data_IF_064515643946
#
_entry.id   IF_064515643946
#
_cell.length_a   1.000
_cell.length_b   1.000
_cell.length_c   1.000
_cell.angle_alpha   90.00
_cell.angle_beta   90.00
_cell.angle_gamma   90.00
#
_symmetry.space_group_name_H-M   'P 1'
#
loop_
_entity.id
_entity.type
_entity.pdbx_description
1 polymer ?
#
# COMPACT_ATOMS: atom_id res chain seq x y z
N UNK A 1 -5.18 23.29 13.73
CA UNK A 1 -6.39 23.14 13.34
C UNK A 1 -7.22 23.81 12.43
N UNK A 2 -6.08 24.35 11.73
CA UNK A 2 -6.77 24.81 10.12
C UNK A 2 -6.89 23.62 8.92
N UNK A 3 -5.80 22.68 9.00
CA UNK A 3 -5.40 21.95 8.10
C UNK A 3 -6.86 20.48 8.44
N UNK A 4 -6.77 20.39 9.26
CA UNK A 4 -8.36 19.50 10.22
C UNK A 4 -9.59 20.02 9.44
N UNK A 5 -10.02 21.00 9.73
CA UNK A 5 -10.93 21.82 9.26
C UNK A 5 -11.21 21.85 7.70
N UNK A 6 -10.07 22.08 7.28
CA UNK A 6 -10.19 21.86 5.43
C UNK A 6 -9.84 20.37 5.10
N UNK A 7 -9.72 19.57 5.87
CA UNK A 7 -9.73 17.85 5.60
C UNK A 7 -11.47 17.58 5.63
N UNK A 8 -11.81 18.15 7.15
CA UNK A 8 -13.16 17.48 7.32
C UNK A 8 -14.20 18.18 5.70
N UNK A 9 -14.28 19.62 5.37
CA UNK A 9 -14.59 19.53 4.41
C UNK A 9 -14.66 18.84 2.81
N UNK A 10 -12.98 18.67 2.45
CA UNK A 10 -12.74 17.66 1.09
C UNK A 10 -13.18 16.38 1.53
N UNK A 11 -13.53 16.12 2.45
CA UNK A 11 -14.27 15.21 2.67
C UNK A 11 -15.36 14.87 2.74
N UNK A 12 -15.73 16.06 2.58
CA UNK A 12 -17.76 15.98 2.67
C UNK A 12 -18.08 16.35 1.35
N UNK A 13 -17.04 17.02 0.42
CA UNK A 13 -17.46 17.08 -0.62
C UNK A 13 -16.95 16.02 -1.61
N UNK A 14 -15.85 15.19 -1.45
CA UNK A 14 -15.54 14.29 -1.83
C UNK A 14 -14.87 13.02 -1.44
N UNK A 15 -15.62 11.74 -0.41
CA UNK A 15 -15.41 10.56 0.08
C UNK A 15 -14.20 9.80 -1.03
N UNK A 16 -13.32 10.45 -1.41
CA UNK A 16 -12.32 9.43 -1.77
C UNK A 16 -11.62 8.95 -0.97
N UNK A 17 -10.53 8.03 -0.99
CA UNK A 17 -9.91 6.96 0.15
C UNK A 17 -8.59 8.17 0.24
N UNK A 18 -8.00 8.75 -1.05
CA UNK A 18 -7.31 9.36 -0.52
C UNK A 18 -7.42 10.87 0.82
N UNK A 19 -8.47 11.34 -0.09
CA UNK A 19 -9.23 12.26 0.96
C UNK A 19 -9.09 12.31 2.75
N UNK A 20 -9.88 10.36 2.69
CA UNK A 20 -9.64 10.20 4.22
C UNK A 20 -8.80 10.19 5.03
N UNK A 21 -7.46 9.19 3.71
CA UNK A 21 -6.38 8.97 4.36
C UNK A 21 -5.72 11.02 5.15
N UNK A 22 -5.86 12.02 4.04
CA UNK A 22 -5.14 13.05 4.72
C UNK A 22 -6.43 13.03 5.96
N UNK A 23 -7.31 13.33 5.76
CA UNK A 23 -8.25 13.72 7.06
C UNK A 23 -7.95 12.79 7.99
N UNK A 24 -7.32 11.77 8.41
CA UNK A 24 -6.99 10.61 9.58
C UNK A 24 -5.76 11.34 10.11
N UNK A 25 -4.71 11.59 8.55
CA UNK A 25 -3.15 12.32 8.97
C UNK A 25 -3.83 13.15 9.78
N UNK A 26 -4.71 14.32 9.62
CA UNK A 26 -4.70 15.45 10.59
C UNK A 26 -4.77 15.19 11.97
N UNK A 27 -5.84 14.04 11.88
CA UNK A 27 -6.73 13.53 13.28
C UNK A 27 -5.35 13.04 13.75
N UNK A 28 -4.57 12.21 13.76
CA UNK A 28 -3.39 11.62 14.06
C UNK A 28 -2.08 12.29 14.72
N UNK A 29 -2.52 13.59 13.60
CA UNK A 29 -0.94 14.97 13.80
C UNK A 29 -1.61 15.55 15.09
N UNK A 30 -3.00 15.95 15.14
CA UNK A 30 -4.21 16.62 16.35
C UNK A 30 -4.30 15.99 17.45
N UNK A 31 -3.31 15.15 18.07
CA UNK A 31 -3.46 13.78 19.27
C UNK A 31 -4.85 13.31 19.26
N UNK A 32 -5.61 12.74 17.68
CA UNK A 32 -6.63 12.53 18.22
C UNK A 32 -7.35 11.01 17.56
N UNK A 33 -5.71 10.51 18.18
CA UNK A 33 -6.00 8.57 17.52
C UNK A 33 -6.85 8.07 17.58
N UNK A 34 -7.88 8.45 18.63
CA UNK A 34 -9.32 7.80 18.41
C UNK A 34 -10.02 8.13 17.46
N UNK A 35 -10.49 9.21 16.70
CA UNK A 35 -10.76 9.62 16.14
C UNK A 35 -10.63 8.93 14.35
N UNK A 36 -9.18 9.12 14.62
CA UNK A 36 -8.63 8.48 13.37
C UNK A 36 -8.75 6.88 13.23
N UNK A 37 -8.35 6.55 14.40
CA UNK A 37 -8.57 4.52 14.43
C UNK A 37 -10.53 4.66 13.98
N UNK A 38 -11.29 5.08 14.51
CA UNK A 38 -12.75 4.86 14.23
C UNK A 38 -13.02 5.38 12.59
N UNK A 39 -12.35 6.23 12.14
CA UNK A 39 -13.12 6.91 10.90
C UNK A 39 -12.47 5.95 9.81
N UNK A 40 -10.91 5.65 10.20
CA UNK A 40 -10.60 3.92 9.10
C UNK A 40 -11.02 3.10 8.87
N UNK A 41 -11.33 2.75 10.66
CA UNK A 41 -12.29 0.94 10.75
C UNK A 41 -13.46 1.32 9.95
N UNK A 42 -14.22 2.70 10.05
CA UNK A 42 -15.11 2.51 9.20
C UNK A 42 -15.79 2.20 7.25
N UNK A 43 -14.24 3.28 7.21
CA UNK A 43 -14.27 3.67 6.05
C UNK A 43 -13.73 2.23 5.02
N UNK A 44 -13.04 1.50 5.49
CA UNK A 44 -12.39 0.07 4.94
C UNK A 44 -10.56 0.67 5.11
N UNK A 45 -9.41 -0.28 4.61
CA UNK A 45 -8.28 0.01 5.22
C UNK A 45 -8.15 -0.82 3.51
N UNK A 46 -8.43 -0.30 2.46
CA UNK A 46 -7.95 -0.57 0.61
C UNK A 46 -6.75 -0.24 0.24
N UNK A 47 -5.84 1.13 1.11
CA UNK A 47 -4.33 1.82 0.85
C UNK A 47 -3.90 0.92 1.54
N UNK A 48 -2.53 0.91 1.29
CA UNK A 48 -1.25 0.68 2.15
C UNK A 48 -1.10 2.26 3.19
N UNK A 49 -1.68 3.27 2.49
CA UNK A 49 -1.34 4.12 3.69
C UNK A 49 -2.48 4.28 4.95
N UNK A 50 -3.54 3.97 4.11
CA UNK A 50 -4.63 3.68 5.76
C UNK A 50 -4.02 2.66 6.21
N UNK A 51 -3.99 1.56 6.18
CA UNK A 51 -3.40 0.64 6.63
C UNK A 51 -2.41 0.34 7.50
N UNK A 52 -0.94 1.52 6.94
CA UNK A 52 -0.41 1.82 8.01
C UNK A 52 -0.52 2.63 8.91
N UNK A 53 -1.65 4.08 8.71
CA UNK A 53 -2.00 4.99 9.97
C UNK A 53 -2.69 3.88 10.82
N UNK A 54 -3.69 3.86 10.10
CA UNK A 54 -4.58 2.45 11.39
C UNK A 54 -3.98 1.88 12.31
N UNK A 55 -2.52 1.43 11.76
CA UNK A 55 -1.77 0.48 12.76
C UNK A 55 -0.93 1.21 13.83
N UNK A 56 -0.53 2.45 13.34
CA UNK A 56 0.05 3.25 14.14
C UNK A 56 -1.41 3.97 15.55
N UNK A 57 -2.26 4.59 15.25
CA UNK A 57 -3.42 4.67 15.51
C UNK A 57 -3.76 3.24 16.74
N UNK A 58 -3.78 2.39 16.51
CA UNK A 58 -4.00 1.06 17.27
C UNK A 58 -2.94 0.96 18.34
N UNK A 59 -1.74 1.07 18.07
CA UNK A 59 -0.03 1.60 18.78
C UNK A 59 -0.47 2.15 19.88
N UNK A 60 -0.89 3.62 19.76
CA UNK A 60 -0.93 4.41 20.16
C UNK A 60 -2.08 4.38 21.61
N UNK A 61 -3.27 3.84 20.95
CA UNK A 61 -4.61 3.00 21.80
C UNK A 61 -4.12 2.04 22.50
N UNK A 62 -3.27 1.51 22.35
CA UNK A 62 -2.73 -0.01 22.89
C UNK A 62 -3.16 -1.57 21.91
N UNK A 63 -3.92 -0.81 21.24
CA UNK A 63 -4.77 -2.28 20.67
C UNK A 63 -4.04 -2.70 19.53
N UNK A 64 -2.86 -3.43 20.16
CA UNK A 64 -1.38 -4.06 19.35
C UNK A 64 -2.59 -5.61 18.65
N UNK A 65 -3.51 -6.10 19.36
CA UNK A 65 -3.74 -7.05 18.39
C UNK A 65 -4.71 -6.60 17.04
N UNK A 66 -5.41 -5.65 17.23
CA UNK A 66 -5.55 -4.91 15.54
C UNK A 66 -4.66 -4.34 15.09
N UNK A 67 -3.66 -4.00 15.64
CA UNK A 67 -2.32 -3.55 14.25
C UNK A 67 -1.80 -4.91 13.62
N UNK A 68 -0.92 -5.45 14.87
CA UNK A 68 -1.28 -6.94 14.47
C UNK A 68 -1.58 -7.52 13.04
N UNK A 69 -3.18 -7.95 13.30
CA UNK A 69 -3.90 -7.89 12.27
C UNK A 69 -3.77 -7.10 10.82
N UNK A 70 -3.62 -5.68 10.92
CA UNK A 70 -3.87 -4.72 10.04
C UNK A 70 -2.41 -5.33 9.09
N UNK A 71 -1.34 -5.06 9.09
CA UNK A 71 0.11 -5.19 9.27
C UNK A 71 0.15 -6.53 8.44
N UNK A 72 -0.62 -7.63 9.02
CA UNK A 72 -0.62 -9.07 8.34
C UNK A 72 -1.47 -9.73 7.14
N UNK A 73 -2.25 -8.84 7.12
CA UNK A 73 -3.32 -9.12 6.14
C UNK A 73 -3.05 -8.94 4.94
N UNK A 74 -1.89 -8.56 4.13
CA UNK A 74 -1.54 -8.26 2.78
C UNK A 74 -0.68 -9.73 2.78
N UNK A 75 -0.02 -10.21 3.57
CA UNK A 75 0.76 -11.46 4.17
C UNK A 75 2.10 -10.80 4.24
N UNK A 76 3.17 -11.74 3.86
CA UNK A 76 4.41 -11.34 4.76
C UNK A 76 4.68 -10.24 3.52
N UNK A 77 4.26 -10.57 1.98
CA UNK A 77 5.11 -10.23 0.71
C UNK A 77 4.16 -8.29 0.81
N UNK A 78 3.48 -8.01 1.41
CA UNK A 78 2.63 -6.84 1.15
C UNK A 78 1.98 -6.30 2.57
N UNK A 79 3.85 -5.51 3.29
CA UNK A 79 3.76 -5.01 4.00
C UNK A 79 3.64 -3.72 3.88
N UNK A 80 2.71 -3.00 4.51
CA UNK A 80 2.42 -1.45 4.09
C UNK A 80 3.53 -0.68 4.30
N UNK A 81 3.23 0.11 3.39
CA UNK A 81 4.96 1.06 3.61
C UNK A 81 6.10 0.68 3.51
N UNK A 82 6.49 -0.67 2.72
CA UNK A 82 7.95 -1.27 2.58
C UNK A 82 8.48 -1.20 4.23
N UNK A 83 9.75 -0.73 3.81
CA UNK A 83 10.33 -0.54 5.17
C UNK A 83 9.98 0.01 6.77
N UNK A 84 8.94 0.97 6.44
CA UNK A 84 8.12 1.44 7.15
C UNK A 84 7.38 0.54 8.02
N UNK A 85 6.49 -0.08 7.55
CA UNK A 85 5.45 -0.73 7.78
C UNK A 85 6.54 -2.27 8.60
N UNK A 86 7.40 -3.04 8.13
CA UNK A 86 8.46 -3.71 8.47
C UNK A 86 8.72 -3.08 10.23
N UNK A 87 9.06 -2.31 9.94
CA UNK A 87 9.35 -1.56 11.41
C UNK A 87 8.47 -1.38 12.23
N UNK A 88 6.59 -1.19 12.14
CA UNK A 88 6.09 -0.93 12.69
C UNK A 88 5.40 -1.83 13.44
N UNK A 89 5.59 -3.24 12.18
CA UNK A 89 5.22 -4.92 12.85
C UNK A 89 6.18 -5.13 13.89
N UNK A 90 7.23 -4.63 13.46
CA UNK A 90 8.65 -5.11 14.64
C UNK A 90 8.18 -4.45 15.82
N UNK A 91 8.37 -3.12 15.92
CA UNK A 91 7.38 -2.32 17.31
C UNK A 91 6.27 -3.39 17.70
N UNK A 92 5.29 -3.42 17.12
CA UNK A 92 3.81 -4.53 17.63
C UNK A 92 4.61 -5.99 18.61
N UNK A 93 5.46 -6.34 17.99
CA UNK A 93 5.82 -7.97 18.19
C UNK A 93 6.40 -7.80 19.33
N UNK A 94 7.13 -6.69 19.70
CA UNK A 94 8.41 -6.12 20.67
C UNK A 94 7.24 -5.63 21.67
N UNK A 95 6.25 -5.12 21.84
CA UNK A 95 5.27 -4.81 22.74
C UNK A 95 4.16 -6.26 23.23
N UNK A 96 4.24 -6.93 22.33
CA UNK A 96 3.19 -8.44 22.38
C UNK A 96 4.04 -9.44 23.28
N UNK A 97 4.90 -8.69 23.39
CA UNK A 97 6.64 -9.94 23.91
C UNK A 97 7.49 -10.72 23.20
N UNK A 98 6.73 -11.04 21.88
CA UNK A 98 7.76 -11.24 20.72
C UNK A 98 8.72 -11.21 20.28
N UNK A 99 9.94 -11.46 21.11
CA UNK A 99 10.98 -10.77 20.90
C UNK A 99 12.11 -11.06 19.44
N UNK A 100 12.13 -12.32 19.19
CA UNK A 100 12.45 -12.92 18.11
C UNK A 100 11.96 -12.54 16.65
N UNK A 101 10.31 -12.64 16.94
CA UNK A 101 9.90 -12.56 15.40
C UNK A 101 9.86 -10.49 15.36
N UNK A 102 10.15 -9.56 16.57
CA UNK A 102 10.47 -8.51 15.84
C UNK A 102 12.23 -7.94 15.42
N UNK A 103 12.83 -8.82 15.96
CA UNK A 103 14.02 -8.42 15.72
C UNK A 103 14.03 -9.27 13.92
N UNK A 104 13.62 -10.07 13.65
CA UNK A 104 13.47 -10.60 12.31
C UNK A 104 13.12 -9.71 11.58
N UNK A 105 11.86 -8.95 12.21
CA UNK A 105 11.07 -7.78 11.21
C UNK A 105 12.02 -6.73 11.22
N UNK A 106 12.91 -6.52 12.01
CA UNK A 106 13.73 -5.22 11.98
C UNK A 106 14.88 -5.42 11.00
N UNK A 107 15.47 -6.68 10.96
CA UNK A 107 16.35 -6.86 9.60
C UNK A 107 15.80 -6.84 8.46
N UNK A 108 14.42 -7.39 8.30
CA UNK A 108 13.81 -7.26 6.88
C UNK A 108 13.78 -5.74 6.69
N UNK A 109 13.27 -4.74 8.06
CA UNK A 109 13.10 -3.71 7.27
C UNK A 109 14.95 -2.80 7.16
N UNK A 110 15.89 -3.31 7.68
CA UNK A 110 17.15 -2.39 7.72
C UNK A 110 17.77 -3.03 5.90
N UNK A 111 17.28 -4.47 5.72
CA UNK A 111 17.79 -4.75 4.20
C UNK A 111 17.03 -4.41 3.19
N UNK A 112 15.39 -3.58 3.81
CA UNK A 112 14.85 -2.78 2.72
C UNK A 112 15.37 -1.39 2.85
N UNK A 113 15.25 -0.88 3.74
CA UNK A 113 16.08 0.61 4.47
C UNK A 113 17.22 1.00 5.40
N UNK A 114 18.22 0.77 4.66
CA UNK A 114 19.66 0.60 5.61
C UNK A 114 19.53 1.88 6.25
N UNK A 115 18.87 2.81 5.91
CA UNK A 115 19.41 4.33 6.47
C UNK A 115 18.07 4.49 7.33
N UNK A 116 17.48 3.27 8.17
CA UNK A 116 16.97 3.26 9.15
C UNK A 116 16.93 3.33 10.59
N UNK A 117 17.49 4.35 10.99
CA UNK A 117 18.25 4.19 12.58
C UNK A 117 17.03 3.49 13.72
N UNK A 118 15.89 4.14 13.08
CA UNK A 118 14.98 3.53 13.96
C UNK A 118 14.75 1.97 14.41
N UNK A 119 15.10 1.44 13.07
CA UNK A 119 15.06 -0.30 13.44
C UNK A 119 16.31 -0.34 14.06
N UNK A 120 17.67 -0.15 13.81
CA UNK A 120 18.53 -0.18 14.00
C UNK A 120 18.80 -0.24 15.56
N UNK A 121 18.41 0.79 16.61
CA UNK A 121 18.43 1.20 18.00
C UNK A 121 17.67 0.12 18.25
N UNK A 122 16.31 -0.09 18.07
CA UNK A 122 15.67 -1.44 18.37
C UNK A 122 15.92 -2.74 18.17
N UNK A 123 16.85 -3.08 17.64
CA UNK A 123 17.21 -4.26 17.43
C UNK A 123 18.27 -4.65 17.87
N UNK A 124 19.54 -3.26 18.35
CA UNK A 124 20.38 -3.37 19.54
C UNK A 124 19.93 -3.28 20.64
N UNK A 125 18.78 -2.99 20.63
CA UNK A 125 17.89 -2.74 21.94
C UNK A 125 17.75 -3.71 22.59
N UNK A 126 16.97 -5.20 21.40
CA UNK A 126 16.57 -6.15 21.63
C UNK A 126 18.37 -7.34 21.85
N UNK A 127 19.30 -6.63 21.39
CA UNK A 127 20.76 -7.73 21.73
C UNK A 127 20.92 -8.65 20.08
N UNK A 128 20.42 -7.88 19.47
CA UNK A 128 20.82 -8.50 17.61
C UNK A 128 21.83 -7.52 17.10
N UNK A 129 22.44 -7.31 17.90
CA UNK A 129 23.80 -6.25 17.11
C UNK A 129 25.07 -7.18 15.86
N UNK A 130 24.55 -8.70 16.12
CA UNK A 130 25.72 -9.13 15.16
C UNK A 130 24.83 -9.05 14.07
N UNK A 131 23.32 -9.30 13.83
CA UNK A 131 22.48 -9.02 12.42
C UNK A 131 22.28 -7.85 12.15
N UNK A 132 22.46 -6.72 12.94
CA UNK A 132 22.25 -5.36 13.03
C UNK A 132 23.72 -5.08 11.97
N UNK A 133 24.94 -5.78 11.91
CA UNK A 133 26.39 -5.12 11.60
C UNK A 133 26.42 -5.92 10.40
N UNK A 134 25.90 -6.81 10.68
CA UNK A 134 25.65 -7.80 8.91
C UNK A 134 25.20 -7.07 7.89
N UNK A 135 23.97 -6.68 8.28
CA UNK A 135 22.71 -5.86 7.06
C UNK A 135 23.20 -4.28 6.74
N UNK A 136 24.34 -4.36 7.96
CA UNK A 136 24.84 -2.65 7.61
C UNK A 136 25.92 -3.07 6.60
N UNK A 137 26.76 -4.08 6.71
CA UNK A 137 27.88 -4.34 6.13
C UNK A 137 27.64 -5.03 4.84
N UNK A 138 26.77 -5.78 4.54
CA UNK A 138 25.89 -5.50 3.24
C UNK A 138 25.39 -4.56 2.45
N UNK A 139 24.97 -3.96 3.45
CA UNK A 139 24.11 -2.28 2.06
C UNK A 139 25.43 -1.70 2.25
N UNK A 140 26.38 -1.40 2.77
CA UNK A 140 27.80 -0.51 2.58
C UNK A 140 28.58 -1.55 1.02
N UNK A 141 28.59 -3.00 1.06
CA UNK A 141 29.34 -3.50 -0.16
C UNK A 141 28.45 -3.47 -1.21
N UNK A 142 27.25 -3.63 -0.98
CA UNK A 142 26.34 -3.25 -2.35
C UNK A 142 26.04 -1.44 -2.66
N UNK A 143 26.48 -1.06 -1.77
CA UNK A 143 26.20 0.63 -2.30
C UNK A 143 27.66 1.09 -2.83
N UNK A 144 28.93 0.67 -2.61
CA UNK A 144 30.63 0.46 -3.14
C UNK A 144 30.43 0.20 -4.21
N UNK A 145 29.70 -1.15 -4.68
CA UNK A 145 29.50 -1.83 -5.83
C UNK A 145 28.73 -1.34 -6.42
N UNK A 146 27.87 -0.15 -6.55
CA UNK A 146 26.80 0.69 -7.52
C UNK A 146 27.77 1.83 -8.00
N UNK A 147 28.67 2.16 -6.78
CA UNK A 147 29.98 3.12 -7.36
C UNK A 147 30.92 2.96 -8.02
N UNK A 148 31.38 1.55 -7.62
CA UNK A 148 32.26 1.24 -8.97
C UNK A 148 31.98 0.39 -10.07
N UNK A 149 30.41 1.10 -10.25
CA UNK A 149 30.39 0.57 -11.70
C UNK A 149 30.01 -1.59 -11.99
N UNK A 150 30.09 -1.91 -11.04
CA UNK A 150 30.40 -3.11 -11.41
C UNK A 150 28.78 -4.02 -10.66
N UNK A 151 28.04 -3.66 -11.09
CA UNK A 151 26.21 -3.92 -10.88
C UNK A 151 25.48 -3.25 -11.56
N UNK A 152 25.12 -4.12 -12.53
CA UNK A 152 23.50 -2.94 -13.05
C UNK A 152 22.09 -3.76 -11.99
N UNK A 153 21.65 -2.76 -11.73
CA UNK A 153 20.71 -2.74 -10.95
C UNK A 153 19.95 -4.57 -10.66
N UNK A 154 19.38 -4.96 -9.69
CA UNK A 154 18.75 -6.02 -9.33
C UNK A 154 17.51 -5.96 -10.14
N UNK A 155 16.98 -6.53 -10.56
CA UNK A 155 15.94 -6.44 -11.54
C UNK A 155 14.91 -6.30 -10.60
N UNK A 156 14.05 -5.43 -10.79
CA UNK A 156 13.10 -4.96 -9.23
C UNK A 156 11.94 -6.23 -10.26
N UNK A 157 11.38 -6.92 -9.70
CA UNK A 157 10.09 -8.04 -10.04
C UNK A 157 8.67 -7.27 -9.32
N UNK A 158 8.06 -7.17 -10.90
CA UNK A 158 6.56 -6.91 -10.84
C UNK A 158 5.60 -5.71 -10.64
N UNK A 159 6.35 -4.75 -11.33
CA UNK A 159 5.13 -3.28 -11.61
C UNK A 159 4.40 -4.05 -12.59
N UNK A 160 3.08 -4.57 -12.08
CA UNK A 160 2.17 -5.29 -13.22
C UNK A 160 1.88 -3.67 -13.47
N UNK A 161 1.89 -2.85 -15.00
CA UNK A 161 1.21 -2.74 -15.94
C UNK A 161 0.42 -2.93 -16.77
N UNK A 162 -0.70 -2.24 -16.60
CA UNK A 162 -2.10 -3.20 -17.71
C UNK A 162 -2.98 -1.90 -17.52
N UNK A 163 -3.28 -1.09 -18.43
CA UNK A 163 -4.32 -0.05 -18.60
C UNK A 163 -4.25 1.62 -19.04
N UNK A 164 -3.36 1.88 -19.91
CA UNK A 164 -3.63 3.36 -20.43
C UNK A 164 -2.87 3.11 -22.13
N UNK A 165 -3.65 3.01 -22.63
CA UNK A 165 -3.52 3.64 -24.46
C UNK A 165 -5.22 4.16 -24.83
N UNK A 166 -5.49 5.77 -24.60
CA UNK A 166 -6.49 6.00 -25.45
C UNK A 166 -5.88 6.12 -27.30
N UNK A 167 -7.35 6.44 -28.03
CA UNK A 167 -7.15 6.62 -29.24
C UNK A 167 -6.46 7.68 -30.09
N UNK A 168 -5.77 6.86 -31.34
CA UNK A 168 -5.69 8.00 -32.27
C UNK A 168 -5.64 7.41 -33.51
N UNK A 169 -6.24 7.98 -34.45
CA UNK A 169 -7.33 7.73 -35.66
C UNK A 169 -5.87 7.54 -37.10
N UNK A 170 -6.36 6.55 -38.14
CA UNK A 170 -6.05 6.71 -39.18
C UNK A 170 -5.71 5.60 -40.06
N UNK A 171 -6.32 5.09 -40.96
CA UNK A 171 -7.06 5.52 -42.09
C UNK A 171 -7.75 4.39 -42.66
N UNK A 172 -8.95 4.10 -43.65
CA UNK A 172 -9.49 3.60 -44.93
C UNK A 172 -8.98 2.08 -45.34
N UNK A 173 -10.10 1.58 -45.43
CA UNK A 173 -10.85 0.63 -46.71
C UNK A 173 -11.88 0.13 -46.61
N UNK A 174 -12.85 -0.01 -47.61
CA UNK A 174 -14.06 -0.28 -47.84
C UNK A 174 -14.71 -1.84 -47.96
N UNK A 175 -15.73 -2.23 -47.35
CA UNK A 175 -15.98 -3.53 -47.61
C UNK A 175 -16.52 -4.04 -48.95
N UNK A 176 -16.12 -4.85 -50.47
CA UNK A 176 -16.82 -5.05 -51.19
C UNK A 176 -18.38 -5.33 -50.93
N UNK A 177 -18.74 -5.16 -52.14
CA UNK A 177 -20.35 -5.53 -52.68
C UNK A 177 -20.69 -6.53 -53.01
N UNK A 178 -21.42 -7.68 -52.79
CA UNK A 178 -21.99 -8.87 -52.67
C UNK A 178 -23.73 -8.93 -53.13
N UNK A 179 -24.19 -9.10 -54.22
CA UNK A 179 -25.58 -9.08 -54.55
C UNK A 179 -26.40 -10.16 -54.03
N UNK A 180 -27.40 -9.90 -53.64
CA UNK A 180 -28.80 -10.64 -54.49
C UNK A 180 -29.14 -11.52 -53.43
N UNK A 181 -31.05 -11.97 -53.16
CA UNK A 181 -32.23 -11.60 -54.25
C UNK A 181 -33.32 -11.50 -52.74
N UNK A 182 -34.11 -10.21 -52.71
CA UNK A 182 -35.37 -10.22 -53.45
C UNK A 182 -36.63 -11.49 -53.04
N UNK A 183 -37.67 -10.69 -52.53
CA UNK A 183 -38.92 -11.29 -52.71
C UNK A 183 -39.79 -11.72 -50.97
N UNK A 184 -40.39 -10.72 -50.49
CA UNK A 184 -42.18 -10.43 -50.89
C UNK A 184 -43.08 -11.52 -50.06
N UNK A 185 -43.85 -11.36 -49.22
CA UNK A 185 -45.23 -12.36 -49.11
C UNK A 185 -45.46 -11.89 -47.42
N UNK A 186 -46.39 -10.69 -47.43
CA UNK A 186 -47.69 -10.80 -47.65
C UNK A 186 -48.61 -11.75 -46.61
N UNK A 187 -49.56 -11.20 -45.97
CA UNK A 187 -50.54 -12.07 -45.47
C UNK A 187 -49.87 -12.37 -43.52
N UNK A 188 -50.58 -12.24 -42.08
CA UNK A 188 -52.42 -12.38 -42.58
C UNK A 188 -52.23 -11.78 -40.57
N UNK A 189 -53.50 -11.30 -40.40
CA UNK A 189 -54.08 -11.50 -39.05
C UNK A 189 -54.07 -12.54 -38.42
N UNK A 190 -54.11 -12.73 -36.83
CA UNK A 190 -55.01 -13.19 -36.11
C UNK A 190 -54.84 -13.02 -34.67
N UNK A 191 -55.96 -11.94 -33.61
CA UNK A 191 -56.30 -11.65 -32.66
C UNK A 191 -57.04 -12.63 -32.43
N UNK A 192 -57.35 -13.50 -31.36
CA UNK A 192 -58.72 -14.21 -30.78
C UNK A 192 -57.61 -15.08 -29.66
N UNK A 193 -58.47 -14.62 -28.56
CA UNK A 193 -57.93 -15.22 -26.65
C UNK A 193 -58.16 -14.79 -25.74
#
# INVERSE_FOLDING_TARGET
>A
DNAKFLAERLVALSASEGNINLLAVCYYQGNQAYRAYHLLKTTGLGSHNSRYLYAMCCIQLGKLHDAREVLTKGGDREVPNGAAGLYLLGRVYRLVGRMQDAREQFVRALRLNPLMWSAYEELCALGGDEEAQEVIAYAAACHAAVLSGQVSAPAEGGAAQDGGQQQQANGVQPPPAGSGERMQGVGHMAASG
#
